data_IF_091762502999
#
_entry.id   IF_091762502999
#
_cell.length_a   1.000
_cell.length_b   1.000
_cell.length_c   1.000
_cell.angle_alpha   90.00
_cell.angle_beta   90.00
_cell.angle_gamma   90.00
#
_symmetry.space_group_name_H-M   'P 1'
#
loop_
_entity.id
_entity.type
_entity.pdbx_description
1 polymer ?
#
# COMPACT_ATOMS: atom_id res chain seq x y z
N UNK A 1 -32.72 11.79 -12.24
CA UNK A 1 -31.45 11.85 -12.71
C UNK A 1 -30.62 13.22 -12.99
N UNK A 2 -29.80 13.72 -12.55
CA UNK A 2 -29.74 15.10 -12.60
C UNK A 2 -28.22 14.57 -13.89
N UNK A 3 -28.78 15.49 -14.99
CA UNK A 3 -27.50 15.44 -16.27
C UNK A 3 -26.48 16.12 -15.85
N UNK A 4 -25.26 15.31 -15.50
CA UNK A 4 -23.76 16.19 -15.46
C UNK A 4 -23.46 17.01 -16.31
N UNK A 5 -22.80 18.32 -15.95
CA UNK A 5 -22.28 19.18 -16.96
C UNK A 5 -21.22 18.71 -17.30
N UNK A 6 -20.71 18.16 -18.78
CA UNK A 6 -19.40 17.72 -19.35
C UNK A 6 -18.20 19.02 -19.18
N UNK A 7 -17.62 18.95 -18.05
CA UNK A 7 -16.79 19.98 -18.94
C UNK A 7 -15.54 19.64 -18.71
N UNK A 8 -15.16 20.40 -20.24
CA UNK A 8 -13.94 20.32 -20.81
C UNK A 8 -12.83 20.26 -19.80
N UNK A 9 -11.80 19.23 -19.50
CA UNK A 9 -10.46 19.35 -19.02
C UNK A 9 -9.76 20.88 -19.70
N UNK A 10 -9.57 21.69 -18.56
CA UNK A 10 -8.40 22.48 -19.08
C UNK A 10 -7.50 21.97 -19.27
N UNK A 11 -6.36 23.31 -19.97
CA UNK A 11 -4.93 22.93 -20.46
C UNK A 11 -4.23 23.56 -19.51
N UNK A 12 -3.11 23.24 -18.95
CA UNK A 12 -2.31 23.67 -17.72
C UNK A 12 -1.17 23.90 -18.36
N UNK A 13 -0.76 25.36 -17.79
CA UNK A 13 0.80 26.12 -18.28
C UNK A 13 1.89 25.75 -16.97
N UNK A 14 1.63 25.18 -16.20
CA UNK A 14 2.52 24.69 -15.68
C UNK A 14 2.08 23.50 -14.88
N UNK A 15 3.23 22.55 -13.85
CA UNK A 15 2.73 21.53 -12.90
C UNK A 15 2.12 21.90 -11.83
N UNK A 16 2.61 23.37 -11.34
CA UNK A 16 2.11 23.77 -9.95
C UNK A 16 0.53 24.07 -10.08
N UNK A 17 0.27 24.69 -11.66
CA UNK A 17 -1.19 24.86 -11.51
C UNK A 17 -2.30 23.51 -11.93
N UNK A 18 -1.96 23.00 -12.43
CA UNK A 18 -2.07 21.10 -12.54
C UNK A 18 -2.29 20.53 -10.88
N UNK A 19 -1.41 20.75 -10.03
CA UNK A 19 -1.56 20.12 -8.71
C UNK A 19 -2.53 20.98 -7.80
N UNK A 20 -2.42 22.19 -7.98
CA UNK A 20 -3.51 23.23 -7.24
C UNK A 20 -5.05 23.36 -8.25
N UNK A 21 -5.06 22.23 -9.27
CA UNK A 21 -6.25 22.39 -9.65
C UNK A 21 -7.22 20.72 -9.23
N UNK A 22 -6.22 19.84 -9.55
CA UNK A 22 -6.15 18.54 -8.59
C UNK A 22 -6.81 18.76 -6.84
N UNK A 23 -5.85 19.86 -6.37
CA UNK A 23 -6.76 20.12 -4.80
C UNK A 23 -7.67 20.73 -4.62
N UNK A 24 -8.53 21.71 -5.72
CA UNK A 24 -9.28 22.58 -5.77
C UNK A 24 -10.31 21.87 -6.11
N UNK A 25 -10.34 20.69 -7.16
CA UNK A 25 -11.63 20.45 -7.78
C UNK A 25 -11.95 18.93 -7.97
N UNK A 26 -12.84 18.65 -7.98
CA UNK A 26 -13.30 17.04 -7.73
C UNK A 26 -12.98 16.61 -9.06
N UNK A 27 -11.96 15.27 -9.35
CA UNK A 27 -11.93 14.93 -10.57
C UNK A 27 -12.51 13.98 -10.92
N UNK A 28 -13.95 13.45 -10.36
CA UNK A 28 -15.10 13.10 -10.60
C UNK A 28 -16.20 14.17 -11.68
N UNK A 29 -16.20 15.16 -11.60
CA UNK A 29 -17.10 15.44 -12.82
C UNK A 29 -16.28 15.98 -13.73
N UNK A 30 -15.21 15.39 -14.06
CA UNK A 30 -14.27 15.55 -15.37
C UNK A 30 -14.13 14.14 -15.89
N UNK A 31 -14.65 13.16 -15.11
CA UNK A 31 -14.68 11.51 -15.71
C UNK A 31 -15.22 10.98 -17.34
N UNK A 32 -15.78 11.78 -17.78
CA UNK A 32 -16.78 11.80 -19.12
C UNK A 32 -15.20 12.40 -20.55
N UNK A 33 -14.61 13.48 -19.54
CA UNK A 33 -13.63 13.94 -20.38
C UNK A 33 -11.85 13.09 -20.09
N UNK A 34 -11.91 12.49 -19.49
CA UNK A 34 -10.78 11.40 -18.86
C UNK A 34 -11.01 10.57 -20.10
N UNK A 35 -9.63 10.10 -20.81
CA UNK A 35 -9.15 8.95 -21.73
C UNK A 35 -9.10 7.86 -20.56
N UNK A 36 -10.38 6.58 -21.55
CA UNK A 36 -10.08 5.34 -20.86
C UNK A 36 -8.24 4.80 -20.48
N UNK A 37 -7.73 4.57 -19.62
CA UNK A 37 -6.71 3.64 -19.86
C UNK A 37 -6.79 2.49 -18.72
N UNK A 38 -6.31 1.38 -19.40
CA UNK A 38 -6.12 0.29 -18.75
C UNK A 38 -4.71 0.32 -18.44
N UNK A 39 -4.48 0.07 -17.30
CA UNK A 39 -3.13 -0.53 -16.54
C UNK A 39 -3.33 -1.42 -15.67
N UNK A 40 -2.29 -2.68 -15.85
CA UNK A 40 -2.35 -3.16 -14.40
C UNK A 40 -1.34 -3.03 -13.62
N UNK A 41 -1.68 -3.16 -12.29
CA UNK A 41 -0.95 -2.90 -11.48
C UNK A 41 -0.27 -4.55 -10.83
N UNK A 42 0.98 -4.66 -10.86
CA UNK A 42 1.58 -6.14 -10.73
C UNK A 42 1.93 -5.70 -9.24
N UNK A 43 1.50 -5.53 -8.34
CA UNK A 43 2.16 -5.83 -7.04
C UNK A 43 2.60 -6.97 -6.63
N UNK A 44 4.06 -7.14 -6.84
CA UNK A 44 4.87 -7.95 -6.49
C UNK A 44 5.46 -8.26 -4.96
N UNK A 45 4.74 -8.81 -4.40
CA UNK A 45 5.59 -9.34 -2.98
C UNK A 45 6.26 -10.11 -2.96
N UNK A 46 7.72 -9.54 -2.58
CA UNK A 46 9.04 -10.42 -2.52
C UNK A 46 8.82 -11.33 -1.49
N UNK A 47 8.72 -13.04 -1.90
CA UNK A 47 8.54 -13.67 -0.31
C UNK A 47 10.01 -14.28 0.07
N UNK A 48 10.59 -14.15 0.96
CA UNK A 48 11.75 -14.79 1.64
C UNK A 48 11.30 -15.63 2.61
N UNK A 49 12.10 -16.86 2.17
CA UNK A 49 11.97 -18.33 2.93
C UNK A 49 13.35 -18.33 3.61
N UNK A 50 13.26 -18.76 5.13
CA UNK A 50 13.95 -19.01 6.04
C UNK A 50 13.86 -20.29 6.52
N UNK A 51 15.04 -21.34 6.92
CA UNK A 51 14.61 -22.17 7.41
C UNK A 51 14.66 -22.10 8.99
N UNK A 52 13.65 -22.25 9.94
CA UNK A 52 13.80 -22.34 11.23
C UNK A 52 13.54 -23.56 12.01
N UNK A 53 14.28 -23.94 13.23
CA UNK A 53 14.45 -25.21 13.76
C UNK A 53 12.71 -25.61 13.71
N UNK A 54 12.54 -26.63 14.48
CA UNK A 54 10.86 -27.46 13.83
C UNK A 54 10.56 -27.25 15.68
N UNK A 55 11.03 -27.29 16.60
CA UNK A 55 10.76 -26.91 18.15
C UNK A 55 10.51 -25.24 18.49
N UNK A 56 11.02 -24.52 17.65
CA UNK A 56 11.07 -22.82 17.80
C UNK A 56 9.77 -22.56 17.15
N UNK A 57 9.42 -23.59 15.60
CA UNK A 57 8.35 -23.25 15.17
C UNK A 57 7.56 -23.43 15.89
N UNK A 58 7.25 -24.71 16.80
CA UNK A 58 5.71 -25.33 17.03
C UNK A 58 5.53 -23.98 18.31
N UNK A 59 6.78 -23.67 19.12
CA UNK A 59 6.31 -22.40 19.65
C UNK A 59 5.67 -20.84 19.34
N UNK A 60 5.98 -20.84 18.03
CA UNK A 60 5.61 -19.93 17.34
C UNK A 60 4.20 -20.06 16.99
N UNK A 61 3.90 -20.81 16.72
CA UNK A 61 2.44 -21.49 16.10
C UNK A 61 1.67 -21.64 17.20
N UNK A 62 1.78 -21.85 18.43
CA UNK A 62 0.68 -21.75 19.67
C UNK A 62 0.70 -20.34 19.94
N UNK A 63 2.05 -19.43 20.27
CA UNK A 63 2.08 -17.97 20.06
C UNK A 63 1.10 -17.20 19.56
N UNK A 64 1.44 -17.24 18.15
CA UNK A 64 0.08 -16.74 17.24
C UNK A 64 -0.87 -17.44 17.69
N UNK A 65 -1.38 -18.78 17.73
CA UNK A 65 -2.50 -19.30 18.14
C UNK A 65 -3.43 -18.75 19.15
N UNK A 66 -2.25 -18.64 20.58
CA UNK A 66 -2.71 -17.68 21.72
C UNK A 66 -3.47 -16.03 21.53
N UNK A 67 -2.43 -15.50 20.44
CA UNK A 67 -2.69 -14.21 19.94
C UNK A 67 -3.52 -14.19 18.96
N UNK A 68 -4.05 -15.22 18.06
CA UNK A 68 -5.34 -15.21 17.08
C UNK A 68 -4.40 -14.11 15.94
N UNK A 69 -2.92 -14.32 15.35
CA UNK A 69 -2.30 -13.51 14.48
C UNK A 69 -1.76 -14.78 13.67
N UNK A 70 -1.29 -14.56 12.48
CA UNK A 70 -0.79 -15.72 11.79
C UNK A 70 0.66 -15.65 12.30
N UNK A 71 1.65 -16.84 12.26
CA UNK A 71 2.60 -16.62 12.40
C UNK A 71 3.68 -15.97 11.47
N UNK A 72 3.70 -15.70 10.25
CA UNK A 72 4.32 -14.75 9.33
C UNK A 72 4.08 -13.05 10.04
N UNK A 73 2.94 -12.52 10.42
CA UNK A 73 2.68 -11.41 11.22
C UNK A 73 3.58 -11.28 12.25
N UNK A 74 3.33 -12.11 13.73
CA UNK A 74 3.97 -12.43 14.38
C UNK A 74 5.85 -12.12 14.46
N UNK A 75 5.94 -13.13 13.18
CA UNK A 75 7.46 -13.21 12.91
C UNK A 75 7.68 -11.89 12.45
N UNK A 76 7.28 -11.46 11.48
CA UNK A 76 7.80 -10.12 11.15
C UNK A 76 7.74 -8.69 11.83
N UNK A 77 7.04 -8.71 13.03
CA UNK A 77 7.07 -7.53 14.07
C UNK A 77 8.11 -8.04 14.84
N UNK A 78 8.69 -9.50 14.97
CA UNK A 78 9.38 -9.62 16.32
C UNK A 78 10.97 -9.23 15.37
N UNK A 79 11.13 -10.12 13.90
CA UNK A 79 12.62 -9.41 13.48
C UNK A 79 12.49 -8.39 12.83
N UNK A 80 11.55 -7.32 12.67
CA UNK A 80 11.35 -5.69 12.72
C UNK A 80 11.92 -4.85 14.08
N UNK A 81 11.46 -5.45 15.12
CA UNK A 81 12.17 -5.17 16.40
C UNK A 81 13.10 -5.60 16.93
N UNK A 82 13.78 -6.68 16.33
CA UNK A 82 15.66 -7.29 16.67
C UNK A 82 16.05 -6.08 15.54
N UNK A 83 15.97 -6.11 13.97
CA UNK A 83 16.04 -5.35 13.35
C UNK A 83 16.62 -3.91 13.87
N UNK A 84 15.17 -3.48 14.68
CA UNK A 84 15.38 -2.02 15.02
C UNK A 84 16.29 -1.76 16.21
N UNK A 85 16.19 -3.07 17.09
CA UNK A 85 17.73 -2.86 18.52
C UNK A 85 18.84 -2.99 17.89
N UNK A 86 19.59 -3.55 16.89
CA UNK A 86 20.47 -4.10 16.02
C UNK A 86 21.18 -2.92 15.63
N UNK A 87 20.07 -2.17 14.17
CA UNK A 87 20.24 -1.37 13.65
C UNK A 87 20.82 0.23 14.35
N UNK A 88 20.07 0.18 15.61
CA UNK A 88 20.00 1.38 16.50
C UNK A 88 21.72 1.59 17.28
N UNK A 89 21.97 0.19 17.18
CA UNK A 89 23.66 0.36 18.01
C UNK A 89 24.42 0.90 16.56
N UNK A 90 24.20 1.30 15.40
CA UNK A 90 25.52 1.70 14.83
C UNK A 90 25.10 3.44 14.29
#
# INVERSE_FOLDING_TARGET
>A
MAESKSNSLPQFNSQTELVDFFDTHDMGDYADALPEVSFEVDLQRSHYLVSVDEGIMQNLLEIAREKQISVELLLDGWLKEKVEEVGSIN
#
